data_IF_197682926494
#
_entry.id   IF_197682926494
#
_cell.length_a   1.000
_cell.length_b   1.000
_cell.length_c   1.000
_cell.angle_alpha   90.00
_cell.angle_beta   90.00
_cell.angle_gamma   90.00
#
_symmetry.space_group_name_H-M   'P 1'
#
loop_
_entity.id
_entity.type
_entity.pdbx_description
1 polymer ?
#
# COMPACT_ATOMS: atom_id res chain seq x y z
N UNK A 1 -12.05 -2.37 -1.15
CA UNK A 1 -12.79 -1.13 -1.90
C UNK A 1 -13.75 -1.71 -2.61
N UNK A 2 -14.21 -2.62 -3.65
CA UNK A 2 -15.54 -2.69 -4.65
C UNK A 2 -16.59 -3.20 -4.02
N UNK A 3 -16.69 -4.11 -2.54
CA UNK A 3 -17.75 -4.60 -2.04
C UNK A 3 -18.27 -3.12 -1.28
N UNK A 4 -17.39 -2.33 -0.97
CA UNK A 4 -17.15 -1.34 -0.22
C UNK A 4 -18.06 0.05 -0.92
N UNK A 5 -18.00 0.09 -2.51
CA UNK A 5 -18.44 0.72 -3.45
C UNK A 5 -20.00 0.44 -3.91
N UNK A 6 -20.22 -1.03 -3.76
CA UNK A 6 -21.19 -1.22 -4.27
C UNK A 6 -21.38 -1.36 -5.85
N UNK A 7 -23.10 -0.65 -5.86
CA UNK A 7 -23.20 -0.48 -7.76
C UNK A 7 -22.61 0.47 -8.30
N UNK A 8 -21.76 1.47 -7.45
CA UNK A 8 -20.73 2.32 -8.33
C UNK A 8 -19.64 1.57 -9.10
N UNK A 9 -19.51 0.62 -8.28
CA UNK A 9 -18.52 -0.50 -8.91
C UNK A 9 -18.62 -1.11 -10.14
N UNK A 10 -20.31 -1.72 -10.11
CA UNK A 10 -20.58 -2.35 -11.42
C UNK A 10 -20.95 -1.77 -12.18
N UNK A 11 -20.69 -0.61 -12.61
CA UNK A 11 -20.88 0.72 -13.65
C UNK A 11 -19.80 0.84 -14.17
N UNK A 12 -18.51 0.27 -13.97
CA UNK A 12 -17.07 0.87 -14.11
C UNK A 12 -16.16 -0.36 -14.81
N UNK A 13 -15.61 -0.71 -15.60
CA UNK A 13 -14.78 -1.59 -16.26
C UNK A 13 -13.37 -0.96 -15.98
N UNK A 14 -12.50 -2.00 -15.15
CA UNK A 14 -11.10 -1.19 -14.29
C UNK A 14 -10.05 -2.53 -14.94
N UNK A 15 -9.40 -1.94 -15.14
CA UNK A 15 -7.75 -2.63 -15.73
C UNK A 15 -6.91 -1.93 -15.12
N UNK A 16 -6.21 -2.67 -14.35
CA UNK A 16 -5.07 -2.34 -13.43
C UNK A 16 -3.68 -2.94 -14.02
N UNK A 17 -2.52 -2.77 -14.29
CA UNK A 17 -1.07 -2.89 -14.56
C UNK A 17 -0.63 -2.83 -13.38
N UNK A 18 0.18 -3.46 -12.53
CA UNK A 18 1.01 -3.45 -11.67
C UNK A 18 2.39 -4.02 -11.76
N UNK A 19 3.42 -3.32 -11.81
CA UNK A 19 4.94 -3.82 -12.05
C UNK A 19 5.71 -3.20 -10.58
N UNK A 20 6.77 -4.54 -11.20
CA UNK A 20 7.79 -4.41 -9.80
C UNK A 20 7.09 -4.84 -8.36
N UNK A 21 7.82 -4.97 -7.31
CA UNK A 21 8.06 -5.21 -5.67
C UNK A 21 7.46 -6.59 -5.65
N UNK A 22 6.43 -7.65 -4.66
CA UNK A 22 6.25 -8.82 -4.76
C UNK A 22 4.78 -8.82 -4.45
N UNK A 23 4.12 -10.06 -4.23
CA UNK A 23 2.81 -10.59 -4.72
C UNK A 23 2.04 -9.72 -3.67
N UNK A 24 2.02 -9.31 -2.44
CA UNK A 24 1.43 -8.43 -1.28
C UNK A 24 1.68 -7.23 -1.69
N UNK A 25 2.58 -6.76 -2.21
CA UNK A 25 2.59 -4.99 -2.55
C UNK A 25 2.15 -4.86 -4.03
N UNK A 26 2.05 -5.68 -4.81
CA UNK A 26 1.22 -5.80 -6.02
C UNK A 26 -0.49 -5.61 -5.68
N UNK A 27 -0.94 -6.40 -4.63
CA UNK A 27 -2.36 -6.49 -4.20
C UNK A 27 -2.81 -5.08 -3.89
N UNK A 28 -1.50 -4.50 -3.02
CA UNK A 28 -2.00 -3.69 -1.91
C UNK A 28 -2.01 -2.37 -3.41
N UNK A 29 -0.87 -2.01 -3.99
CA UNK A 29 -1.00 -0.84 -4.84
C UNK A 29 -2.12 -1.38 -6.23
N UNK A 30 -2.75 -2.40 -6.01
CA UNK A 30 -4.04 -2.22 -7.43
C UNK A 30 -4.89 -1.97 -6.01
N UNK A 31 -4.78 -2.06 -4.92
CA UNK A 31 -5.79 -2.02 -3.92
C UNK A 31 -6.15 -0.33 -3.75
N UNK A 32 -5.44 0.40 -3.47
CA UNK A 32 -4.97 1.68 -3.60
C UNK A 32 -5.42 2.27 -4.99
N UNK A 33 -4.87 1.94 -5.73
CA UNK A 33 -5.13 2.57 -7.73
C UNK A 33 -6.79 2.89 -7.66
N UNK A 34 -7.49 1.54 -7.46
CA UNK A 34 -8.56 0.94 -7.90
C UNK A 34 -9.78 1.87 -6.38
N UNK A 35 -9.71 2.01 -5.27
CA UNK A 35 -10.20 2.78 -4.56
C UNK A 35 -9.67 4.46 -4.98
N UNK A 36 -8.14 4.75 -5.03
CA UNK A 36 -8.42 6.26 -5.49
C UNK A 36 -9.26 6.54 -6.73
N UNK A 37 -9.06 5.66 -8.10
CA UNK A 37 -10.13 6.02 -8.93
C UNK A 37 -11.91 5.98 -8.48
N UNK A 38 -11.74 5.17 -8.15
CA UNK A 38 -13.38 5.04 -7.30
C UNK A 38 -14.26 6.19 -7.10
N UNK A 39 -12.71 6.84 -6.06
CA UNK A 39 -13.24 8.30 -4.90
C UNK A 39 -13.61 9.18 -5.90
N UNK A 40 -12.09 9.30 -7.45
CA UNK A 40 -12.30 10.59 -8.41
C UNK A 40 -13.49 10.62 -9.17
N UNK A 41 -14.30 9.18 -9.10
CA UNK A 41 -16.08 9.05 -9.70
C UNK A 41 -16.57 9.69 -9.04
N UNK A 42 -16.47 9.43 -8.11
CA UNK A 42 -17.76 9.65 -6.97
C UNK A 42 -16.88 10.18 -5.41
N UNK A 43 -17.10 11.24 -5.30
CA UNK A 43 -16.44 11.98 -4.14
C UNK A 43 -17.10 11.21 -3.07
N UNK A 44 -18.75 10.92 -2.87
CA UNK A 44 -19.35 10.44 -1.97
C UNK A 44 -18.63 9.09 -1.06
N UNK A 45 -17.48 8.13 -1.83
CA UNK A 45 -16.97 7.30 -1.64
C UNK A 45 -15.61 7.58 -0.51
N UNK A 46 -15.38 8.79 -0.74
CA UNK A 46 -14.00 9.15 0.18
C UNK A 46 -14.15 9.09 1.69
N UNK A 47 -15.40 9.38 2.34
CA UNK A 47 -15.98 9.22 3.41
C UNK A 47 -15.96 7.98 3.88
N UNK A 48 -16.43 7.16 2.99
CA UNK A 48 -16.85 5.84 3.62
C UNK A 48 -15.53 5.16 3.79
N UNK A 49 -14.63 4.96 2.87
CA UNK A 49 -13.15 4.24 2.57
C UNK A 49 -12.54 4.75 3.64
N UNK A 50 -12.17 6.15 4.22
CA UNK A 50 -11.22 6.82 5.12
C UNK A 50 -12.01 6.09 6.35
N UNK A 51 -13.30 5.94 6.56
CA UNK A 51 -13.99 5.59 7.43
C UNK A 51 -13.89 4.09 8.06
N UNK A 52 -13.24 2.80 6.96
CA UNK A 52 -12.94 1.86 7.12
C UNK A 52 -11.74 1.52 7.17
N UNK A 53 -10.65 2.25 6.10
CA UNK A 53 -8.95 2.10 6.43
C UNK A 53 -9.17 2.93 5.42
N UNK A 54 -7.79 3.86 6.28
CA UNK A 54 -7.10 5.44 5.62
C UNK A 54 -5.70 4.84 4.38
N UNK A 55 -5.70 3.54 4.53
CA UNK A 55 -4.92 2.75 3.75
C UNK A 55 -5.51 2.40 1.84
N UNK A 56 -6.59 2.69 2.17
CA UNK A 56 -7.27 2.43 0.49
C UNK A 56 -7.03 3.73 0.15
N UNK A 57 -6.99 4.97 0.65
CA UNK A 57 -6.70 5.91 -0.22
C UNK A 57 -5.32 6.96 -0.43
N UNK A 58 -4.64 6.64 1.05
CA UNK A 58 -3.19 6.89 1.67
C UNK A 58 -2.40 6.13 1.12
N UNK A 59 -1.03 5.83 0.42
CA UNK A 59 -0.49 5.41 0.03
C UNK A 59 0.77 4.88 1.73
N UNK A 60 0.82 3.78 1.51
CA UNK A 60 1.99 3.90 2.70
C UNK A 60 3.45 4.28 2.19
N UNK A 61 4.21 5.13 2.89
CA UNK A 61 5.72 5.78 2.57
C UNK A 61 6.40 4.78 2.50
N UNK A 62 6.40 3.93 3.72
CA UNK A 62 7.73 3.18 4.23
C UNK A 62 8.32 2.33 3.04
N UNK A 63 9.61 2.48 3.04
CA UNK A 63 10.12 1.63 2.04
C UNK A 63 11.71 1.13 2.65
N UNK A 64 11.93 0.05 2.20
CA UNK A 64 13.51 -0.73 2.91
C UNK A 64 14.46 0.69 2.85
N UNK A 65 15.14 0.32 4.60
CA UNK A 65 15.78 1.39 5.02
C UNK A 65 17.34 0.41 4.36
N UNK A 66 18.25 1.71 4.13
CA UNK A 66 19.92 1.70 3.50
C UNK A 66 20.29 0.88 4.67
N UNK A 67 21.41 -0.05 4.09
CA UNK A 67 22.48 -0.69 5.36
C UNK A 67 23.28 0.17 5.20
N UNK A 68 23.67 0.27 6.98
CA UNK A 68 24.52 0.83 7.43
C UNK A 68 26.15 0.52 7.74
N UNK A 69 27.07 1.32 7.07
CA UNK A 69 28.41 0.92 7.53
C UNK A 69 28.81 -0.19 8.97
N UNK A 70 29.54 -1.09 8.81
CA UNK A 70 30.07 -2.10 9.86
C UNK A 70 28.86 -2.70 10.21
N UNK A 71 28.07 -2.99 9.66
CA UNK A 71 26.62 -4.06 9.49
C UNK A 71 26.59 -5.01 8.79
N UNK A 72 25.72 -6.00 9.69
CA UNK A 72 26.19 -7.54 8.78
C UNK A 72 25.31 -7.84 8.28
N UNK A 73 25.21 -7.13 7.01
CA UNK A 73 23.71 -6.92 6.07
C UNK A 73 22.60 -6.43 6.03
N UNK A 74 22.42 -6.52 7.19
CA UNK A 74 20.88 -6.06 7.92
C UNK A 74 21.15 -4.62 8.23
N UNK A 75 20.13 -3.66 7.18
CA UNK A 75 19.51 -2.59 8.13
C UNK A 75 20.22 -1.76 9.22
N UNK A 76 19.92 -2.83 10.93
CA UNK A 76 20.05 -2.30 12.45
C UNK A 76 20.70 -2.82 13.36
N UNK A 77 21.07 -4.24 12.42
CA UNK A 77 21.91 -5.30 13.04
C UNK A 77 23.54 -4.88 13.76
N UNK A 78 24.25 -5.01 14.81
CA UNK A 78 25.02 -5.21 14.80
C UNK A 78 25.99 -6.16 15.38
N UNK A 79 27.42 -6.38 15.22
CA UNK A 79 27.95 -7.88 15.91
C UNK A 79 27.97 -7.82 17.06
N UNK A 80 27.59 -8.68 18.15
CA UNK A 80 27.82 -8.84 19.06
C UNK A 80 29.24 -8.53 20.51
N UNK A 81 28.96 -7.73 20.97
CA UNK A 81 30.13 -7.58 21.55
C UNK A 81 30.65 -8.54 23.10
N UNK A 82 31.57 -8.64 23.05
CA UNK A 82 32.00 -9.80 24.33
C UNK A 82 32.85 -9.04 24.72
N UNK A 83 32.94 -8.54 26.17
CA UNK A 83 33.87 -7.86 26.70
C UNK A 83 35.02 -9.05 27.91
N UNK A 84 35.68 -8.79 28.07
CA UNK A 84 36.70 -9.72 29.02
C UNK A 84 36.79 -8.66 30.23
#
# INVERSE_FOLDING_TARGET
PLILAGDNAKNVNINVRVSGGGYNAQAEAARLAIARALVQSSKKLEKVFLNYDRHLIVADIRRKETCKPNRHGKARAKRQKSYR
#
